data_IF_215024892817
#
_entry.id   IF_215024892817
#
_cell.length_a   1.000
_cell.length_b   1.000
_cell.length_c   1.000
_cell.angle_alpha   90.00
_cell.angle_beta   90.00
_cell.angle_gamma   90.00
#
_symmetry.space_group_name_H-M   'P 1'
#
loop_
_entity.id
_entity.type
_entity.pdbx_description
1 polymer ?
#
# COMPACT_ATOMS: atom_id res chain seq x y z
N UNK A 1 11.21 -16.84 8.87
CA UNK A 1 12.97 -16.68 8.98
C UNK A 1 13.75 -18.21 8.51
N UNK A 2 13.30 -19.15 9.17
CA UNK A 2 13.42 -20.29 7.85
C UNK A 2 13.59 -20.13 6.42
N UNK A 3 12.82 -20.01 6.10
CA UNK A 3 12.22 -19.96 4.45
C UNK A 3 13.36 -18.77 3.58
N UNK A 4 13.96 -17.65 4.39
CA UNK A 4 14.83 -17.01 4.19
C UNK A 4 16.61 -17.07 4.38
N UNK A 5 17.01 -18.88 4.89
CA UNK A 5 18.08 -18.66 5.03
C UNK A 5 18.86 -19.03 3.85
N UNK A 6 19.88 -18.10 3.73
CA UNK A 6 21.10 -17.42 2.81
C UNK A 6 20.68 -16.41 2.06
N UNK A 7 19.28 -15.76 2.63
CA UNK A 7 18.96 -14.44 2.03
C UNK A 7 19.51 -13.09 3.04
N UNK A 8 19.71 -11.93 2.45
CA UNK A 8 19.92 -10.88 2.83
C UNK A 8 18.87 -10.26 3.39
N UNK A 9 18.62 -9.86 5.23
CA UNK A 9 17.24 -9.73 5.63
C UNK A 9 17.70 -8.21 6.12
N UNK A 10 17.05 -7.14 6.01
CA UNK A 10 16.45 -5.69 6.28
C UNK A 10 15.98 -5.87 7.21
N UNK A 11 16.23 -5.57 8.69
CA UNK A 11 15.64 -5.93 9.73
C UNK A 11 15.93 -4.06 10.36
N UNK A 12 14.67 -3.47 11.79
CA UNK A 12 14.95 -2.53 12.49
C UNK A 12 15.78 -3.21 13.76
N UNK A 13 16.20 -2.47 14.72
CA UNK A 13 16.85 -2.75 15.85
C UNK A 13 15.23 -3.51 16.95
N UNK A 14 14.47 -3.23 16.74
CA UNK A 14 12.99 -4.06 17.21
C UNK A 14 12.36 -2.65 18.10
N UNK A 15 12.94 -1.40 17.63
CA UNK A 15 12.33 -0.26 18.77
C UNK A 15 11.21 0.45 17.66
N UNK A 16 11.52 0.35 16.47
CA UNK A 16 10.85 1.25 15.65
C UNK A 16 10.62 -0.20 14.73
N UNK A 17 8.91 0.50 13.68
CA UNK A 17 8.28 -0.18 12.66
C UNK A 17 9.98 0.45 11.26
N UNK A 18 9.65 -0.96 10.53
CA UNK A 18 10.58 -0.64 9.66
C UNK A 18 10.85 0.29 8.57
N UNK A 19 9.55 0.47 8.17
CA UNK A 19 8.79 1.76 7.62
C UNK A 19 9.30 1.53 5.44
N UNK A 20 9.34 0.11 5.39
CA UNK A 20 9.15 0.09 4.12
C UNK A 20 8.69 0.22 3.25
N UNK A 21 7.18 -0.25 3.69
CA UNK A 21 5.77 0.23 3.61
C UNK A 21 5.39 1.70 3.41
N UNK A 22 5.35 2.70 2.73
CA UNK A 22 5.43 2.43 1.43
C UNK A 22 6.93 2.89 1.20
N UNK A 23 7.78 3.29 1.27
CA UNK A 23 8.97 3.54 1.24
C UNK A 23 9.75 2.89 -0.15
N UNK A 24 9.66 1.76 -0.17
CA UNK A 24 10.25 0.86 -0.96
C UNK A 24 9.55 1.83 -2.61
N UNK A 25 8.12 1.34 -2.55
CA UNK A 25 7.71 1.71 -3.45
C UNK A 25 7.76 3.47 -4.38
N UNK A 26 8.29 3.92 -3.42
CA UNK A 26 8.91 5.73 -3.40
C UNK A 26 10.18 5.44 -3.87
N UNK A 27 11.08 4.35 -3.63
CA UNK A 27 12.37 4.06 -4.22
C UNK A 27 12.02 3.34 -5.48
N UNK A 28 11.66 2.93 -5.77
CA UNK A 28 11.40 2.28 -6.88
C UNK A 28 10.49 3.28 -8.09
N UNK A 29 9.84 4.20 -7.86
CA UNK A 29 9.33 5.36 -8.53
C UNK A 29 10.26 6.20 -9.16
N UNK A 30 10.87 6.66 -7.83
CA UNK A 30 12.46 7.25 -8.34
C UNK A 30 13.47 6.74 -8.94
N UNK A 31 13.56 5.35 -9.00
CA UNK A 31 15.10 5.02 -9.28
C UNK A 31 14.29 4.69 -11.04
N UNK A 32 13.24 4.12 -10.90
CA UNK A 32 12.76 4.04 -12.72
C UNK A 32 12.93 5.11 -13.00
N UNK A 33 12.46 6.81 -12.39
CA UNK A 33 12.74 7.88 -13.46
C UNK A 33 14.47 8.20 -13.45
N UNK A 34 14.64 8.07 -12.73
CA UNK A 34 16.52 8.12 -12.43
C UNK A 34 16.95 7.67 -14.07
N UNK A 35 16.64 5.74 -14.09
CA UNK A 35 16.90 5.08 -15.21
C UNK A 35 16.35 5.48 -16.84
N UNK A 36 14.91 6.27 -16.66
CA UNK A 36 14.92 6.56 -17.34
C UNK A 36 15.62 8.15 -18.29
N UNK A 37 15.92 8.63 -17.46
CA UNK A 37 16.69 10.15 -17.76
C UNK A 37 18.24 9.72 -18.14
N UNK A 38 18.57 8.34 -17.46
CA UNK A 38 20.47 8.31 -18.29
C UNK A 38 19.89 6.95 -19.17
N UNK A 39 19.08 6.72 -19.84
CA UNK A 39 18.78 6.07 -21.01
C UNK A 39 17.89 6.70 -21.86
N UNK A 40 18.32 7.98 -22.56
CA UNK A 40 17.10 8.39 -23.22
C UNK A 40 16.84 7.41 -24.67
N UNK A 41 17.55 6.28 -24.97
CA UNK A 41 16.74 5.75 -25.83
C UNK A 41 15.54 5.04 -25.86
N UNK A 42 14.77 4.83 -24.28
CA UNK A 42 14.23 4.26 -24.11
C UNK A 42 13.19 5.28 -24.10
N UNK A 43 11.87 5.32 -25.23
CA UNK A 43 10.76 5.92 -25.38
C UNK A 43 9.47 5.46 -24.56
N UNK A 44 9.15 7.07 -23.58
CA UNK A 44 8.18 7.25 -22.81
C UNK A 44 7.37 8.27 -22.88
N UNK A 45 6.30 8.23 -23.12
CA UNK A 45 4.92 9.19 -22.71
C UNK A 45 5.78 10.14 -21.42
N UNK A 46 4.61 11.04 -21.20
CA UNK A 46 4.49 12.24 -19.91
C UNK A 46 4.45 11.16 -18.67
N UNK A 47 5.60 11.12 -18.11
CA UNK A 47 4.96 10.56 -16.23
C UNK A 47 4.91 11.67 -15.81
N UNK A 48 3.67 11.08 -14.79
CA UNK A 48 3.49 12.29 -13.84
C UNK A 48 3.76 11.39 -12.41
N UNK A 49 4.26 11.60 -11.13
CA UNK A 49 4.42 10.86 -9.83
C UNK A 49 3.62 11.63 -9.04
N UNK A 50 2.74 10.67 -8.01
CA UNK A 50 1.66 11.52 -7.04
C UNK A 50 1.98 10.77 -5.79
N UNK A 51 2.16 11.30 -4.75
CA UNK A 51 2.42 10.80 -3.18
C UNK A 51 1.16 11.37 -2.39
N UNK A 52 0.31 10.07 -1.90
CA UNK A 52 -0.66 10.69 -0.99
C UNK A 52 -0.69 9.93 0.62
N UNK A 53 -0.73 10.73 1.51
CA UNK A 53 -1.01 10.59 2.96
C UNK A 53 -1.91 9.73 2.99
N UNK A 54 -2.03 8.89 3.81
CA UNK A 54 -3.44 8.23 4.82
C UNK A 54 -3.83 7.31 4.03
N UNK A 55 -3.03 6.25 3.46
CA UNK A 55 -3.18 5.11 2.86
C UNK A 55 -4.14 4.02 4.26
N UNK A 56 -3.07 4.09 4.86
CA UNK A 56 -3.27 3.05 6.75
C UNK A 56 -4.25 3.08 7.05
N UNK A 57 -5.03 4.08 6.61
CA UNK A 57 -6.66 4.46 7.42
C UNK A 57 -7.51 4.13 6.32
N UNK A 58 -7.57 4.07 5.23
CA UNK A 58 -8.17 3.94 4.16
C UNK A 58 -8.58 5.27 3.60
N UNK A 59 -7.71 6.62 4.00
CA UNK A 59 -7.97 7.81 3.41
C UNK A 59 -7.67 8.53 2.29
N UNK A 60 -6.42 7.84 1.76
CA UNK A 60 -5.61 8.01 0.93
C UNK A 60 -6.48 8.52 -0.32
N UNK A 61 -7.02 7.78 -0.86
CA UNK A 61 -7.71 8.50 -2.30
C UNK A 61 -8.82 9.18 -2.60
N UNK A 62 -8.89 9.70 -1.18
CA UNK A 62 -10.37 10.56 -1.12
C UNK A 62 -10.19 11.97 -1.20
N UNK A 63 -8.95 12.70 -1.24
CA UNK A 63 -8.71 14.66 -1.60
C UNK A 63 -7.97 13.76 -2.75
N UNK A 64 -7.71 13.13 -3.66
CA UNK A 64 -6.51 12.94 -4.91
C UNK A 64 -7.27 13.68 -5.86
N UNK A 65 -6.93 14.63 -6.44
CA UNK A 65 -7.64 15.44 -8.02
C UNK A 65 -7.25 14.28 -9.68
N UNK A 66 -8.02 13.24 -9.19
CA UNK A 66 -8.00 12.63 -10.70
C UNK A 66 -7.62 13.55 -11.81
N UNK A 67 -8.63 14.35 -12.12
CA UNK A 67 -8.88 14.90 -13.27
C UNK A 67 -7.99 16.12 -13.68
N UNK A 68 -7.12 16.95 -12.17
CA UNK A 68 -5.97 17.39 -12.15
C UNK A 68 -4.87 16.95 -12.38
N UNK A 69 -4.60 15.52 -12.12
CA UNK A 69 -3.06 14.75 -12.01
C UNK A 69 -3.22 14.15 -13.44
N UNK A 70 -4.43 13.80 -14.08
CA UNK A 70 -4.66 14.27 -16.26
C UNK A 70 -3.58 12.82 -16.73
N UNK A 71 -4.26 12.02 -16.16
CA UNK A 71 -3.44 10.70 -16.74
C UNK A 71 -4.38 9.11 -17.33
N UNK A 72 -3.97 8.99 -18.43
CA UNK A 72 -4.82 7.82 -18.93
C UNK A 72 -5.02 6.49 -18.02
N UNK A 73 -3.38 6.20 -17.13
CA UNK A 73 -2.93 4.80 -16.78
C UNK A 73 -2.20 5.33 -15.95
N UNK A 74 -2.37 4.78 -14.83
CA UNK A 74 -1.85 4.79 -13.80
C UNK A 74 -1.15 3.43 -13.35
N UNK A 75 -0.51 3.22 -12.62
CA UNK A 75 0.33 2.16 -11.50
C UNK A 75 0.33 2.35 -10.25
N UNK A 76 0.08 1.49 -9.16
CA UNK A 76 0.36 1.64 -7.87
C UNK A 76 1.54 1.08 -7.18
N UNK A 77 2.66 2.13 -6.51
CA UNK A 77 3.65 0.95 -6.30
C UNK A 77 3.65 0.48 -4.55
N UNK A 78 2.93 -0.75 -4.51
CA UNK A 78 2.78 -0.96 -2.89
C UNK A 78 2.69 -2.37 -3.02
N UNK A 79 3.05 -2.87 -1.65
CA UNK A 79 3.44 -4.28 -1.74
C UNK A 79 2.84 -5.48 -2.09
N UNK A 80 3.86 -6.39 -2.08
CA UNK A 80 3.74 -7.70 -2.86
C UNK A 80 5.18 -8.26 -2.70
N UNK A 81 4.59 -9.52 -3.85
CA UNK A 81 5.80 -10.25 -4.20
C UNK A 81 7.05 -9.70 -5.40
N UNK A 82 8.08 -10.00 -5.52
CA UNK A 82 8.81 -9.28 -6.24
C UNK A 82 8.30 -9.94 -7.76
N UNK A 83 8.03 -8.79 -8.39
CA UNK A 83 7.85 -9.20 -10.02
C UNK A 83 6.44 -9.46 -10.23
N UNK A 84 5.43 -9.85 -8.93
CA UNK A 84 4.01 -9.98 -8.94
C UNK A 84 2.98 -8.38 -9.64
N UNK A 85 2.18 -8.59 -10.62
CA UNK A 85 1.87 -7.69 -11.14
C UNK A 85 0.38 -8.05 -11.10
N UNK A 86 -0.59 -6.98 -10.03
CA UNK A 86 -1.64 -7.09 -10.07
C UNK A 86 -2.49 -6.15 -11.32
N UNK A 87 -3.52 -6.89 -11.97
CA UNK A 87 -4.01 -6.10 -12.55
C UNK A 87 -5.96 -6.01 -12.46
N UNK A 88 -6.35 -6.74 -11.26
CA UNK A 88 -7.79 -7.32 -10.91
C UNK A 88 -7.76 -6.66 -9.66
N UNK A 89 -8.98 -6.06 -9.25
CA UNK A 89 -9.34 -5.54 -8.11
C UNK A 89 -10.69 -6.33 -7.68
N UNK A 90 -10.69 -6.64 -5.91
CA UNK A 90 -11.56 -7.22 -5.63
C UNK A 90 -12.69 -6.48 -4.55
N UNK A 91 -13.52 -6.76 -4.18
CA UNK A 91 -14.63 -5.99 -3.31
C UNK A 91 -14.40 -6.61 -1.85
N UNK A 92 -14.57 -5.58 -1.08
CA UNK A 92 -14.53 -5.67 0.26
C UNK A 92 -15.62 -4.88 1.02
N UNK A 93 -15.94 -5.64 1.79
CA UNK A 93 -17.58 -5.10 2.53
C UNK A 93 -16.87 -4.97 4.10
N UNK A 94 -17.36 -4.27 5.12
CA UNK A 94 -17.30 -4.18 6.79
C UNK A 94 -18.38 -4.30 7.38
N UNK A 95 -18.82 -4.55 8.43
CA UNK A 95 -19.78 -4.52 9.43
C UNK A 95 -19.74 -4.49 11.06
N UNK A 96 -19.83 -3.61 11.41
CA UNK A 96 -19.76 -2.98 12.90
C UNK A 96 -21.03 -3.32 13.15
N UNK A 97 -21.35 -4.73 14.27
CA UNK A 97 -22.79 -5.30 15.02
C UNK A 97 -22.08 -4.30 16.36
N UNK A 98 -23.29 -4.10 17.34
CA UNK A 98 -23.31 -3.45 18.68
C UNK A 98 -24.09 -4.28 18.79
N UNK A 99 -24.52 -5.44 20.02
CA UNK A 99 -24.94 -5.98 21.14
C UNK A 99 -25.47 -4.95 22.24
N UNK A 100 -26.62 -4.69 22.32
CA UNK A 100 -27.01 -4.02 23.57
C UNK A 100 -28.04 -5.15 24.18
N UNK A 101 -27.62 -5.77 25.29
CA UNK A 101 -28.07 -6.48 26.55
C UNK A 101 -28.43 -6.16 27.46
N UNK A 102 -29.06 -6.49 27.92
CA UNK A 102 -29.66 -6.78 29.57
C UNK A 102 -28.83 -7.56 30.59
N UNK A 103 -28.25 -6.83 31.37
CA UNK A 103 -26.73 -7.68 32.69
C UNK A 103 -28.55 -8.32 33.27
N UNK A 104 -28.20 -9.55 33.42
CA UNK A 104 -28.93 -10.14 34.63
C UNK A 104 -28.22 -11.63 35.20
N UNK A 105 -28.19 -11.44 36.77
CA UNK A 105 -27.59 -12.35 37.63
C UNK A 105 -27.75 -13.45 37.23
N UNK A 106 -26.94 -14.93 36.63
CA UNK A 106 -26.76 -16.15 36.36
C UNK A 106 -27.90 -17.07 36.97
N UNK A 107 -28.26 -16.75 37.95
CA UNK A 107 -29.51 -17.29 38.92
C UNK A 107 -31.42 -16.80 38.75
N UNK A 108 -30.58 -15.95 37.60
CA UNK A 108 -32.56 -15.92 36.83
C UNK A 108 -32.45 -15.94 35.63
N UNK A 109 -32.00 -16.93 35.18
CA UNK A 109 -33.27 -17.59 33.79
C UNK A 109 -34.36 -18.54 34.35
N UNK A 110 -35.04 -17.91 33.65
CA UNK A 110 -36.07 -18.76 33.54
C UNK A 110 -36.15 -18.74 31.87
#
# INVERSE_FOLDING_TARGET
LLDHQGEDLIVTDGKTLLGADDKAGIAEIVSAVVYLKEHPGIKHGKIRIGFNPDEEIGLGAHKFNVAQFGCEWAYTMDGGEVGELEFENFNAASAKISFKGRNVHPLCQE
#
